data_IF_020355894203
#
_entry.id   IF_020355894203
#
_cell.length_a   1.000
_cell.length_b   1.000
_cell.length_c   1.000
_cell.angle_alpha   90.00
_cell.angle_beta   90.00
_cell.angle_gamma   90.00
#
_symmetry.space_group_name_H-M   'P 1'
#
loop_
_entity.id
_entity.type
_entity.pdbx_description
1 polymer ?
#
# COMPACT_ATOMS: atom_id res chain seq x y z
N UNK A 1 -29.82 28.06 20.34
CA UNK A 1 -28.95 27.62 18.68
C UNK A 1 -27.89 28.93 18.36
N UNK A 2 -26.98 28.42 18.34
CA UNK A 2 -25.52 28.80 17.77
C UNK A 2 -26.22 29.35 16.12
N UNK A 3 -26.01 30.60 15.87
CA UNK A 3 -26.27 30.37 14.06
C UNK A 3 -24.55 29.89 13.63
N UNK A 4 -24.79 29.14 12.80
CA UNK A 4 -23.79 28.83 12.08
C UNK A 4 -23.36 29.80 11.28
N UNK A 5 -22.21 30.36 11.38
CA UNK A 5 -21.38 31.61 10.50
C UNK A 5 -21.39 30.68 8.75
N UNK A 6 -22.13 31.65 7.83
CA UNK A 6 -21.93 31.10 6.49
C UNK A 6 -21.01 30.90 6.07
N UNK A 7 -20.21 29.83 5.52
CA UNK A 7 -19.34 29.21 5.47
C UNK A 7 -18.81 30.73 4.15
N UNK A 8 -17.45 31.07 4.47
CA UNK A 8 -16.95 31.87 3.42
C UNK A 8 -16.65 31.53 2.21
N UNK A 9 -17.46 31.65 1.24
CA UNK A 9 -17.01 30.49 -0.02
C UNK A 9 -16.37 31.32 -0.49
N UNK A 10 -15.82 32.79 -0.65
CA UNK A 10 -14.45 33.72 -0.93
C UNK A 10 -13.18 33.30 -0.60
N UNK A 11 -13.72 32.77 0.32
CA UNK A 11 -11.73 32.15 1.50
C UNK A 11 -11.57 30.86 0.94
N UNK A 12 -12.75 29.91 0.27
CA UNK A 12 -12.15 28.75 -0.35
C UNK A 12 -11.66 28.65 -1.94
N UNK A 13 -12.89 29.76 -2.21
CA UNK A 13 -12.96 29.84 -4.12
C UNK A 13 -12.35 30.97 -4.62
N UNK A 14 -12.15 31.67 -3.77
CA UNK A 14 -11.57 33.24 -4.33
C UNK A 14 -10.43 33.24 -5.16
N UNK A 15 -9.59 32.68 -4.32
CA UNK A 15 -8.29 32.37 -5.30
C UNK A 15 -7.67 31.13 -5.78
N UNK A 16 -6.82 31.24 -6.60
CA UNK A 16 -5.91 30.08 -7.74
C UNK A 16 -4.91 29.36 -6.31
N UNK A 17 -5.25 27.92 -6.96
CA UNK A 17 -4.33 27.40 -6.42
C UNK A 17 -2.43 27.46 -6.66
N UNK A 18 -1.67 27.82 -5.43
CA UNK A 18 -0.34 28.08 -5.93
C UNK A 18 0.04 26.50 -6.86
N UNK A 19 0.89 27.29 -8.12
CA UNK A 19 1.77 25.86 -8.85
C UNK A 19 2.66 26.14 -8.00
N UNK A 20 3.12 24.77 -8.19
CA UNK A 20 4.67 24.02 -7.82
C UNK A 20 5.38 24.50 -8.00
N UNK A 21 6.79 25.08 -7.62
CA UNK A 21 7.72 25.89 -8.30
C UNK A 21 8.77 24.78 -9.26
N UNK A 22 9.44 25.24 -10.02
CA UNK A 22 10.37 24.04 -10.81
C UNK A 22 11.54 23.69 -9.78
N UNK A 23 11.81 24.19 -8.39
CA UNK A 23 12.64 23.32 -7.54
C UNK A 23 11.83 22.14 -6.99
N UNK A 24 10.36 22.52 -6.67
CA UNK A 24 9.50 21.58 -6.01
C UNK A 24 9.44 20.20 -6.77
N UNK A 25 9.32 20.93 -8.45
CA UNK A 25 9.02 20.00 -9.43
C UNK A 25 9.98 19.03 -9.21
N UNK A 26 11.27 19.26 -9.09
CA UNK A 26 12.50 18.54 -9.64
C UNK A 26 13.06 17.39 -8.60
N UNK A 27 12.44 18.01 -6.95
CA UNK A 27 12.56 17.19 -5.46
C UNK A 27 11.74 16.27 -6.13
N UNK A 28 10.10 16.09 -6.59
CA UNK A 28 9.43 15.37 -6.03
C UNK A 28 9.64 14.47 -7.63
N UNK A 29 10.04 14.56 -8.59
CA UNK A 29 11.02 14.03 -9.68
C UNK A 29 11.94 13.27 -9.33
N UNK A 30 13.00 13.92 -8.67
CA UNK A 30 13.82 13.06 -8.22
C UNK A 30 13.69 11.99 -7.22
N UNK A 31 13.02 12.05 -6.39
CA UNK A 31 11.71 10.95 -5.19
C UNK A 31 11.53 9.93 -6.20
N UNK A 32 10.86 10.25 -6.84
CA UNK A 32 9.94 9.41 -8.12
C UNK A 32 11.27 8.51 -8.42
N UNK A 33 12.11 9.12 -9.00
CA UNK A 33 13.26 8.31 -9.50
C UNK A 33 13.93 7.65 -9.12
N UNK A 34 14.42 8.11 -7.75
CA UNK A 34 15.08 7.65 -6.48
C UNK A 34 13.96 5.85 -6.31
N UNK A 35 13.18 5.87 -5.70
CA UNK A 35 11.43 4.83 -6.08
C UNK A 35 11.39 4.28 -6.94
N UNK A 36 11.71 4.44 -8.06
CA UNK A 36 11.82 3.76 -9.31
C UNK A 36 13.21 2.49 -9.33
N UNK A 37 14.06 2.95 -9.31
CA UNK A 37 15.38 2.66 -8.92
C UNK A 37 14.97 1.28 -7.80
N UNK A 38 14.99 2.07 -6.65
CA UNK A 38 14.57 0.65 -5.28
C UNK A 38 13.35 -0.14 -5.65
N UNK A 39 12.49 0.26 -6.56
CA UNK A 39 11.19 -0.40 -6.44
C UNK A 39 11.86 -1.61 -7.37
N UNK A 40 12.56 -1.14 -8.37
CA UNK A 40 13.19 -1.85 -9.78
C UNK A 40 14.18 -2.76 -8.91
N UNK A 41 15.23 -2.58 -8.39
CA UNK A 41 16.10 -3.48 -7.04
C UNK A 41 15.41 -4.20 -6.78
N UNK A 42 14.55 -3.85 -5.72
CA UNK A 42 13.11 -4.64 -5.24
C UNK A 42 12.24 -5.70 -5.60
N UNK A 43 12.05 -5.49 -6.70
CA UNK A 43 11.82 -6.44 -7.61
C UNK A 43 12.28 -7.60 -8.53
N UNK A 44 13.63 -7.30 -8.54
CA UNK A 44 14.70 -8.75 -9.09
C UNK A 44 14.64 -9.54 -7.57
N UNK A 45 14.71 -9.00 -6.53
CA UNK A 45 15.17 -10.12 -5.43
C UNK A 45 13.77 -10.86 -4.62
N UNK A 46 14.52 -11.83 -4.10
CA UNK A 46 13.52 -12.76 -3.30
C UNK A 46 12.73 -11.77 -2.13
N UNK A 47 11.35 -11.61 -2.04
CA UNK A 47 10.45 -12.50 -1.82
C UNK A 47 9.87 -12.44 -3.48
N UNK A 48 9.81 -11.63 -3.97
CA UNK A 48 9.45 -11.00 -5.50
C UNK A 48 9.79 -11.26 -6.55
N UNK A 49 11.19 -11.44 -6.83
CA UNK A 49 12.07 -11.89 -8.17
C UNK A 49 12.78 -12.90 -7.59
N UNK A 50 13.39 -13.28 -9.15
CA UNK A 50 13.98 -14.41 -9.39
C UNK A 50 15.32 -14.54 -8.59
N UNK A 51 15.88 -13.41 -8.24
CA UNK A 51 17.39 -13.58 -7.45
C UNK A 51 17.13 -14.17 -6.01
N UNK A 52 17.79 -15.15 -6.22
CA UNK A 52 17.40 -15.82 -4.79
C UNK A 52 18.90 -16.08 -4.00
N UNK A 53 20.22 -15.20 -3.73
CA UNK A 53 21.10 -14.92 -3.58
C UNK A 53 21.52 -15.21 -1.67
N UNK A 54 20.15 -14.74 -0.83
CA UNK A 54 19.79 -14.98 0.29
C UNK A 54 20.47 -16.24 1.01
N UNK A 55 21.67 -16.84 1.16
CA UNK A 55 22.06 -18.22 1.20
C UNK A 55 22.54 -17.79 2.45
N UNK A 56 21.14 -18.47 3.94
CA UNK A 56 21.53 -18.11 5.26
C UNK A 56 22.51 -19.46 4.95
N UNK A 57 23.47 -19.69 5.72
CA UNK A 57 24.47 -20.54 6.45
C UNK A 57 24.03 -21.27 7.43
N UNK A 58 24.69 -22.80 8.03
CA UNK A 58 23.55 -23.01 9.17
C UNK A 58 23.44 -22.44 10.50
N UNK A 59 22.53 -22.50 10.87
CA UNK A 59 21.97 -21.68 11.82
C UNK A 59 22.94 -21.76 12.68
N UNK A 60 23.69 -20.66 13.31
CA UNK A 60 24.42 -20.20 14.90
C UNK A 60 24.01 -21.11 15.65
N UNK A 61 24.77 -21.87 16.05
CA UNK A 61 24.81 -23.18 17.57
C UNK A 61 25.27 -22.26 18.64
N UNK A 62 26.10 -21.34 18.70
CA UNK A 62 26.90 -20.69 19.32
C UNK A 62 26.55 -19.37 19.59
N UNK A 63 26.46 -18.52 20.84
CA UNK A 63 26.04 -17.12 21.01
C UNK A 63 27.34 -16.06 20.57
N UNK A 64 28.78 -16.84 20.64
CA UNK A 64 30.05 -15.97 19.25
C UNK A 64 29.46 -16.15 17.67
N UNK A 65 28.84 -17.30 17.34
CA UNK A 65 28.24 -17.27 15.69
C UNK A 65 27.26 -16.54 15.87
N UNK A 66 26.44 -16.13 16.45
CA UNK A 66 25.09 -15.52 16.71
C UNK A 66 26.05 -14.34 16.34
N UNK A 67 26.71 -13.74 17.24
CA UNK A 67 27.14 -12.22 17.69
C UNK A 67 28.10 -12.58 15.85
N UNK A 68 28.89 -12.72 15.65
CA UNK A 68 29.67 -12.74 14.51
C UNK A 68 28.59 -13.06 12.81
N UNK A 69 27.33 -13.73 12.81
CA UNK A 69 26.49 -13.75 12.04
C UNK A 69 25.86 -12.18 11.87
N UNK A 70 25.87 -11.56 13.14
CA UNK A 70 25.12 -10.37 13.48
C UNK A 70 25.67 -9.22 12.43
N UNK A 71 26.98 -9.52 12.72
CA UNK A 71 27.93 -8.52 12.48
C UNK A 71 28.64 -8.84 10.74
N UNK A 72 27.98 -9.65 10.20
CA UNK A 72 28.51 -10.13 8.56
C UNK A 72 26.79 -9.34 7.86
N UNK A 73 26.11 -9.26 8.58
CA UNK A 73 24.88 -9.15 7.85
C UNK A 73 25.15 -7.59 7.06
N UNK A 74 25.64 -6.31 7.62
CA UNK A 74 25.89 -5.68 6.17
C UNK A 74 26.53 -5.85 4.91
N UNK A 75 27.95 -6.53 5.62
CA UNK A 75 28.27 -7.23 4.50
C UNK A 75 27.31 -8.07 3.12
N UNK A 76 26.87 -9.01 3.94
CA UNK A 76 26.31 -9.61 3.08
C UNK A 76 25.21 -8.83 2.45
N UNK A 77 24.26 -8.31 3.13
CA UNK A 77 23.49 -7.13 2.63
C UNK A 77 24.14 -6.24 1.49
N UNK A 78 25.21 -5.61 1.31
CA UNK A 78 26.22 -5.16 0.19
C UNK A 78 25.99 -5.98 -0.72
N UNK A 79 26.71 -7.07 -0.77
CA UNK A 79 27.16 -8.02 -1.88
C UNK A 79 25.72 -8.27 -2.27
N UNK A 80 24.53 -9.06 -1.84
CA UNK A 80 23.03 -9.23 -2.41
C UNK A 80 22.93 -7.92 -3.25
N UNK A 81 22.80 -6.93 -2.59
CA UNK A 81 22.56 -5.32 -3.54
C UNK A 81 23.20 -5.43 -4.63
N UNK A 82 24.18 -5.71 -4.83
CA UNK A 82 25.39 -5.16 -5.40
C UNK A 82 25.19 -6.64 -6.78
N UNK A 83 24.78 -7.75 -6.41
CA UNK A 83 25.00 -8.52 -7.32
C UNK A 83 23.54 -8.03 -7.71
N UNK A 84 22.53 -8.04 -7.23
CA UNK A 84 21.24 -7.85 -7.86
C UNK A 84 21.38 -6.68 -8.72
N UNK A 85 22.35 -5.69 -8.87
CA UNK A 85 22.31 -4.45 -9.47
C UNK A 85 23.20 -4.69 -10.92
N UNK A 86 24.02 -5.54 -10.32
CA UNK A 86 24.90 -6.01 -11.60
C UNK A 86 24.21 -7.07 -12.48
N UNK A 87 23.46 -7.69 -12.11
CA UNK A 87 22.57 -8.35 -12.69
C UNK A 87 21.53 -7.81 -13.76
N UNK A 88 20.73 -6.81 -13.15
CA UNK A 88 20.19 -5.63 -13.80
C UNK A 88 20.91 -4.95 -15.19
N UNK A 89 22.28 -5.01 -15.33
CA UNK A 89 23.27 -4.84 -16.63
C UNK A 89 23.46 -5.55 -17.49
N UNK A 90 23.67 -7.26 -16.91
CA UNK A 90 24.03 -8.29 -17.30
C UNK A 90 22.76 -9.08 -17.75
N UNK A 91 22.09 -9.13 -16.94
CA UNK A 91 20.68 -10.50 -17.98
C UNK A 91 19.61 -9.35 -17.91
N UNK A 92 19.17 -9.69 -19.03
CA UNK A 92 18.11 -9.26 -19.67
C UNK A 92 16.73 -9.32 -19.73
N UNK A 93 16.60 -10.66 -18.74
CA UNK A 93 15.28 -11.54 -18.00
C UNK A 93 15.50 -10.82 -16.77
N UNK A 94 16.42 -10.66 -15.73
CA UNK A 94 16.38 -9.73 -14.76
C UNK A 94 16.14 -8.44 -15.05
N UNK A 95 16.50 -7.81 -15.14
CA UNK A 95 16.46 -5.91 -16.02
C UNK A 95 14.59 -6.02 -16.47
N UNK A 96 14.24 -6.87 -17.23
CA UNK A 96 12.84 -6.98 -17.84
C UNK A 96 11.60 -7.08 -17.01
N UNK A 97 11.71 -7.99 -15.42
CA UNK A 97 11.45 -8.56 -14.37
C UNK A 97 11.10 -7.50 -13.80
N UNK A 98 12.42 -7.00 -13.27
CA UNK A 98 12.44 -5.61 -12.29
C UNK A 98 11.69 -4.57 -12.72
N UNK A 99 11.82 -4.24 -14.09
CA UNK A 99 11.13 -2.99 -14.42
C UNK A 99 9.48 -3.21 -14.59
N UNK A 100 8.97 -4.96 -15.31
CA UNK A 100 7.71 -5.10 -15.12
C UNK A 100 7.09 -4.85 -14.00
N UNK A 101 7.47 -5.72 -12.52
CA UNK A 101 7.37 -5.42 -11.08
C UNK A 101 7.60 -3.58 -11.15
N UNK A 102 8.54 -2.96 -10.78
CA UNK A 102 8.27 -1.53 -10.56
C UNK A 102 7.47 -0.60 -11.11
N UNK A 103 7.21 -0.82 -12.65
CA UNK A 103 6.46 -0.12 -13.56
C UNK A 103 4.66 -0.48 -13.33
N UNK A 104 4.58 -1.42 -12.70
CA UNK A 104 3.17 -2.28 -12.69
C UNK A 104 2.85 -1.48 -11.12
N UNK A 105 4.01 -1.45 -10.12
CA UNK A 105 3.73 -1.01 -8.70
C UNK A 105 3.50 0.61 -8.57
N UNK A 106 5.01 1.13 -9.06
CA UNK A 106 4.36 2.70 -8.89
C UNK A 106 3.55 3.27 -9.73
N UNK A 107 2.96 2.84 -11.23
CA UNK A 107 1.41 2.58 -11.80
C UNK A 107 0.10 2.95 -10.71
N UNK A 108 0.30 1.78 -9.97
CA UNK A 108 -0.79 1.73 -9.28
C UNK A 108 -0.87 2.84 -7.58
N UNK A 109 0.33 2.76 -7.46
CA UNK A 109 0.79 3.99 -5.99
C UNK A 109 0.94 5.75 -6.59
N UNK A 110 1.20 5.89 -7.46
CA UNK A 110 0.66 7.14 -8.46
C UNK A 110 -0.49 7.44 -8.78
N UNK A 111 -1.35 6.91 -8.80
CA UNK A 111 -2.49 6.26 -9.63
C UNK A 111 -3.61 6.97 -8.30
N UNK A 112 -3.17 5.93 -7.21
CA UNK A 112 -3.33 6.39 -5.59
C UNK A 112 -3.51 7.71 -5.65
N UNK A 113 -2.23 8.45 -5.47
CA UNK A 113 -1.96 9.62 -4.74
C UNK A 113 -2.85 10.75 -5.86
N UNK A 114 -2.58 10.46 -7.60
CA UNK A 114 -3.05 11.48 -8.42
C UNK A 114 -5.02 11.62 -8.04
N UNK A 115 -5.35 10.37 -7.83
CA UNK A 115 -6.85 10.35 -6.80
C UNK A 115 -7.23 11.47 -6.07
N UNK A 116 -5.88 11.32 -4.99
CA UNK A 116 -6.45 12.44 -4.06
C UNK A 116 -6.03 13.50 -4.57
N UNK A 117 -5.06 13.69 -5.35
CA UNK A 117 -4.62 15.21 -5.90
C UNK A 117 -5.25 16.05 -6.77
N UNK A 118 -6.01 14.83 -7.48
CA UNK A 118 -7.27 15.41 -8.56
C UNK A 118 -8.35 15.89 -7.72
N UNK A 119 -8.77 14.91 -6.38
CA UNK A 119 -9.73 15.54 -5.72
C UNK A 119 -9.69 17.24 -5.15
N UNK A 120 -8.51 17.36 -4.47
CA UNK A 120 -8.36 18.22 -3.96
C UNK A 120 -8.11 19.46 -4.74
N UNK A 121 -7.84 19.16 -6.31
CA UNK A 121 -7.83 20.49 -6.70
C UNK A 121 -9.24 20.11 -7.25
N UNK A 122 -10.35 19.68 -7.30
CA UNK A 122 -11.72 19.88 -7.98
C UNK A 122 -12.25 20.65 -7.05
N UNK A 123 -12.21 20.12 -5.35
CA UNK A 123 -12.75 20.93 -4.12
C UNK A 123 -11.66 22.33 -3.86
N UNK A 124 -10.44 22.64 -4.83
CA UNK A 124 -9.58 23.99 -4.53
C UNK A 124 -8.94 23.42 -2.91
N UNK A 125 -8.53 22.73 -2.63
CA UNK A 125 -7.98 22.03 -1.35
C UNK A 125 -6.46 22.10 -1.77
N UNK A 126 -5.66 23.19 -1.13
CA UNK A 126 -3.87 23.07 -1.70
C UNK A 126 -3.23 21.73 -0.95
N UNK A 127 -2.59 21.30 -1.82
CA UNK A 127 -2.09 20.03 -1.14
C UNK A 127 -0.66 19.67 -2.06
N UNK A 128 0.06 18.88 -1.88
CA UNK A 128 1.71 18.58 -2.13
C UNK A 128 1.67 18.01 -3.36
N UNK A 129 2.54 17.79 -4.10
CA UNK A 129 2.72 16.88 -5.36
C UNK A 129 3.13 15.57 -4.44
N UNK A 130 2.61 14.48 -4.54
CA UNK A 130 2.84 13.27 -4.05
C UNK A 130 4.12 12.80 -3.66
N UNK A 131 4.68 12.73 -3.02
CA UNK A 131 5.91 12.62 -2.02
C UNK A 131 6.00 11.03 -2.01
N UNK A 132 6.84 10.47 -2.69
CA UNK A 132 7.31 9.09 -2.90
C UNK A 132 8.41 8.85 -2.14
N UNK A 133 8.57 8.00 -1.08
CA UNK A 133 9.27 7.69 0.06
C UNK A 133 9.98 6.12 -0.50
N UNK A 134 11.48 6.28 -0.77
CA UNK A 134 12.21 5.21 -1.45
C UNK A 134 12.62 4.61 0.07
N UNK A 135 12.86 3.49 -0.54
CA UNK A 135 13.63 2.11 0.89
C UNK A 135 14.66 1.80 0.20
N UNK A 136 15.88 1.39 0.80
CA UNK A 136 16.69 0.38 0.53
C UNK A 136 15.94 -1.08 0.35
N UNK A 137 16.38 -1.45 -0.73
CA UNK A 137 15.76 -3.00 -0.93
C UNK A 137 15.62 -3.83 -0.10
N UNK A 138 15.03 -4.97 0.71
CA UNK A 138 14.95 -5.81 1.58
C UNK A 138 14.29 -5.63 2.66
N UNK A 139 14.69 -3.77 3.11
CA UNK A 139 14.01 -3.25 4.54
C UNK A 139 13.14 -3.16 4.18
N UNK A 140 12.78 -2.46 3.29
CA UNK A 140 10.99 -2.02 3.11
C UNK A 140 10.25 -3.18 2.21
N UNK A 141 8.87 -3.07 2.31
CA UNK A 141 8.04 -3.90 2.01
C UNK A 141 8.14 -4.45 0.45
N UNK A 142 8.64 -3.32 -0.19
CA UNK A 142 8.68 -3.30 -2.39
C UNK A 142 9.64 -2.54 -2.17
N UNK A 143 10.51 -2.09 -1.62
CA UNK A 143 11.79 -1.17 -2.48
C UNK A 143 11.23 0.00 -2.35
N UNK A 144 9.82 0.54 -1.45
CA UNK A 144 9.27 1.87 -1.50
C UNK A 144 8.27 1.59 -0.05
N UNK A 145 8.07 2.92 0.81
CA UNK A 145 7.24 3.18 1.90
C UNK A 145 5.68 3.15 1.04
N UNK A 146 5.59 3.50 0.00
CA UNK A 146 4.40 4.00 -0.59
C UNK A 146 4.92 5.82 -1.22
N UNK A 147 3.67 6.69 -1.09
CA UNK A 147 3.94 7.81 -1.53
C UNK A 147 2.53 8.54 -0.20
N UNK A 148 2.74 9.68 -0.26
CA UNK A 148 1.23 10.53 0.12
C UNK A 148 1.59 11.59 -0.03
N UNK A 149 0.66 12.52 -0.17
CA UNK A 149 0.48 13.75 -0.42
C UNK A 149 0.08 14.55 1.12
N UNK A 150 0.08 15.86 0.95
CA UNK A 150 0.01 16.34 2.32
C UNK A 150 -1.18 17.56 2.16
N UNK A 151 -1.93 17.48 2.64
CA UNK A 151 -2.71 18.63 2.73
C UNK A 151 -2.42 19.68 3.63
N UNK A 152 -2.81 21.30 3.11
CA UNK A 152 -1.86 22.35 3.46
C UNK A 152 -3.51 23.23 3.89
N UNK A 153 -4.25 22.96 3.32
CA UNK A 153 -5.45 23.68 3.38
C UNK A 153 -6.59 22.94 4.10
N UNK A 154 -6.82 24.06 4.73
CA UNK A 154 -8.52 23.11 5.72
C UNK A 154 -9.69 22.43 4.94
N UNK A 155 -10.28 21.32 4.55
CA UNK A 155 -11.37 21.56 4.06
C UNK A 155 -12.85 21.59 4.35
N UNK A 156 -13.28 22.24 2.97
CA UNK A 156 -14.35 23.45 2.70
C UNK A 156 -15.57 22.29 3.78
N UNK A 157 -15.74 21.04 3.44
CA UNK A 157 -17.34 20.45 3.47
C UNK A 157 -16.82 18.64 3.66
N UNK A 158 -17.88 18.36 4.26
CA UNK A 158 -17.74 16.90 4.61
C UNK A 158 -18.13 15.99 3.33
N UNK A 159 -18.40 16.48 2.14
CA UNK A 159 -18.28 15.74 1.02
C UNK A 159 -16.89 15.97 0.25
N UNK A 160 -15.75 17.35 0.46
CA UNK A 160 -15.11 17.27 0.31
C UNK A 160 -13.96 16.12 0.81
N UNK A 161 -14.04 16.33 1.90
CA UNK A 161 -13.56 15.05 2.83
C UNK A 161 -13.71 13.49 2.40
N UNK A 162 -15.06 13.34 2.21
CA UNK A 162 -15.41 12.13 1.57
C UNK A 162 -14.82 11.99 -0.05
N UNK A 163 -14.61 13.04 -0.64
CA UNK A 163 -14.98 12.34 -2.16
C UNK A 163 -12.64 12.51 -2.06
N UNK A 164 -11.98 13.45 -1.77
CA UNK A 164 -10.75 13.34 -1.28
C UNK A 164 -10.58 12.02 -0.60
N UNK A 165 -10.74 11.51 0.30
CA UNK A 165 -10.43 10.12 1.05
C UNK A 165 -10.81 9.23 0.26
N UNK A 166 -11.82 9.19 -0.50
CA UNK A 166 -12.28 7.81 -1.31
C UNK A 166 -11.53 7.83 -3.00
N UNK A 167 -11.50 9.16 -3.22
CA UNK A 167 -10.50 8.79 -4.86
C UNK A 167 -8.98 8.26 -5.14
N UNK A 168 -8.24 8.16 -4.16
CA UNK A 168 -7.10 7.88 -4.03
C UNK A 168 -7.66 5.69 -4.24
N UNK A 169 -7.94 5.49 -2.91
CA UNK A 169 -8.06 4.24 -3.20
C UNK A 169 -8.64 3.56 -4.25
N UNK A 170 -10.07 4.16 -5.13
CA UNK A 170 -11.03 3.64 -6.15
C UNK A 170 -10.15 3.61 -7.44
N UNK A 171 -8.41 5.24 -7.57
CA UNK A 171 -7.89 5.12 -8.44
C UNK A 171 -6.76 3.85 -8.59
N UNK A 172 -6.23 3.66 -7.28
CA UNK A 172 -5.06 2.85 -7.10
C UNK A 172 -5.89 1.07 -7.17
N UNK A 173 -7.24 0.84 -7.10
CA UNK A 173 -7.74 -0.34 -7.21
C UNK A 173 -8.01 -0.62 -8.46
N UNK A 174 -8.70 0.74 -9.34
CA UNK A 174 -8.63 0.79 -10.75
C UNK A 174 -7.59 0.27 -11.60
N UNK A 175 -6.41 0.83 -11.33
CA UNK A 175 -5.07 0.40 -11.85
C UNK A 175 -4.36 -0.91 -11.71
N UNK A 176 -4.38 -1.69 -10.00
CA UNK A 176 -4.42 -2.63 -9.73
C UNK A 176 -5.20 -3.61 -10.67
N UNK A 177 -6.64 -3.73 -10.53
CA UNK A 177 -7.15 -4.83 -11.54
C UNK A 177 -6.59 -5.23 -13.00
N UNK A 178 -5.94 -4.35 -13.99
CA UNK A 178 -5.63 -4.97 -15.21
C UNK A 178 -4.43 -5.41 -14.73
N UNK A 179 -3.72 -4.99 -13.96
CA UNK A 179 -2.22 -5.99 -13.52
C UNK A 179 -2.36 -6.91 -12.96
N UNK A 180 -3.32 -7.60 -12.07
CA UNK A 180 -4.01 -8.57 -11.66
C UNK A 180 -4.17 -9.57 -12.70
N UNK A 181 -5.17 -9.04 -13.79
CA UNK A 181 -5.74 -9.24 -14.47
C UNK A 181 -4.47 -10.09 -15.60
N UNK A 182 -3.60 -9.16 -15.52
CA UNK A 182 -2.11 -9.64 -16.92
C UNK A 182 -1.26 -10.74 -15.80
N UNK A 183 -0.85 -10.32 -14.31
CA UNK A 183 -0.26 -11.23 -13.37
C UNK A 183 -0.71 -13.11 -13.46
N UNK A 184 -2.18 -13.01 -13.16
CA UNK A 184 -2.74 -14.08 -13.32
C UNK A 184 -3.00 -14.99 -14.52
N UNK A 185 -3.14 -14.28 -15.60
CA UNK A 185 -3.47 -15.12 -17.17
C UNK A 185 -1.89 -15.11 -17.15
N UNK A 186 -0.69 -14.75 -16.85
CA UNK A 186 0.21 -15.14 -17.24
C UNK A 186 1.45 -15.93 -16.41
N UNK A 187 0.80 -15.86 -15.51
CA UNK A 187 1.17 -16.91 -14.32
C UNK A 187 1.51 -18.23 -14.86
N UNK A 188 2.66 -19.34 -14.74
CA UNK A 188 3.12 -20.37 -14.98
C UNK A 188 2.10 -21.29 -13.48
N UNK A 189 1.22 -22.36 -13.69
CA UNK A 189 0.69 -23.49 -12.93
C UNK A 189 1.76 -24.56 -13.36
N UNK A 190 2.04 -24.92 -11.47
CA UNK A 190 2.62 -26.14 -11.04
C UNK A 190 2.05 -27.24 -11.30
N UNK A 191 2.30 -28.69 -11.81
CA UNK A 191 1.91 -30.26 -11.72
C UNK A 191 2.57 -30.26 -10.46
N UNK A 192 1.86 -30.67 -9.75
CA UNK A 192 1.74 -31.71 -8.33
C UNK A 192 2.49 -31.66 -7.06
N UNK A 193 3.13 -30.50 -6.79
CA UNK A 193 3.52 -30.16 -5.12
C UNK A 193 3.07 -28.48 -4.77
N UNK A 194 2.54 -28.50 -3.71
CA UNK A 194 2.53 -27.09 -3.09
C UNK A 194 3.88 -26.86 -3.01
N UNK A 195 4.42 -25.74 -3.12
CA UNK A 195 5.75 -25.13 -3.36
C UNK A 195 5.96 -24.85 -1.62
N UNK A 196 6.50 -25.90 -0.97
CA UNK A 196 6.46 -25.93 0.45
C UNK A 196 7.48 -26.75 0.61
N UNK A 197 9.25 -26.20 1.11
CA UNK A 197 9.99 -26.83 1.42
C UNK A 197 10.32 -25.60 2.18
N UNK A 198 10.41 -26.06 3.90
CA UNK A 198 10.17 -25.07 4.98
C UNK A 198 11.02 -23.95 5.09
N UNK A 199 10.71 -23.09 5.64
CA UNK A 199 11.31 -21.81 5.38
C UNK A 199 11.39 -20.74 4.79
N UNK A 200 9.83 -21.01 3.46
CA UNK A 200 9.40 -20.01 2.93
C UNK A 200 8.30 -19.30 3.12
N UNK A 201 8.36 -17.66 2.23
CA UNK A 201 6.99 -16.81 2.55
C UNK A 201 6.12 -17.02 1.44
N UNK A 202 4.91 -17.26 2.29
CA UNK A 202 3.95 -17.71 1.59
C UNK A 202 2.35 -16.87 1.70
N UNK A 203 2.49 -16.08 0.23
CA UNK A 203 1.70 -14.47 0.17
C UNK A 203 0.38 -15.20 0.38
N UNK A 204 -0.32 -14.94 0.95
CA UNK A 204 -2.18 -14.84 1.10
C UNK A 204 -3.25 -14.39 0.19
N UNK A 205 -4.08 -15.16 -1.02
CA UNK A 205 -4.58 -14.04 -2.18
C UNK A 205 -5.44 -13.05 -1.38
N UNK A 206 -5.60 -12.22 -2.07
CA UNK A 206 -6.64 -10.92 -1.43
C UNK A 206 -8.35 -11.50 -2.74
N UNK A 207 -9.15 -11.69 -1.97
CA UNK A 207 -10.11 -11.91 -2.87
C UNK A 207 -10.77 -11.52 -4.22
N UNK A 208 -10.37 -10.14 -4.67
CA UNK A 208 -10.67 -9.68 -5.89
C UNK A 208 -9.37 -10.73 -6.52
N UNK A 209 -8.01 -11.02 -6.09
CA UNK A 209 -7.23 -11.51 -6.86
C UNK A 209 -7.83 -13.32 -7.05
N UNK A 210 -8.16 -13.80 -6.25
CA UNK A 210 -8.96 -15.19 -6.15
C UNK A 210 -9.91 -15.22 -6.96
N UNK A 211 -10.88 -13.89 -6.86
CA UNK A 211 -11.75 -13.81 -8.04
C UNK A 211 -11.62 -14.12 -9.64
N UNK A 212 -10.43 -13.25 -9.66
CA UNK A 212 -9.37 -13.04 -11.45
C UNK A 212 -9.00 -14.78 -11.39
N UNK A 213 -8.38 -15.23 -10.26
CA UNK A 213 -7.77 -16.66 -10.75
C UNK A 213 -9.03 -17.92 -11.17
N UNK A 214 -10.05 -17.28 -10.49
CA UNK A 214 -11.53 -18.49 -10.26
C UNK A 214 -11.91 -17.93 -12.07
N UNK A 215 -11.60 -16.74 -12.64
CA UNK A 215 -12.64 -16.34 -14.14
C UNK A 215 -11.39 -16.92 -15.07
N UNK A 216 -9.63 -16.75 -14.59
CA UNK A 216 -9.25 -18.32 -15.61
C UNK A 216 -9.35 -19.73 -15.83
N UNK A 217 -10.29 -20.06 -14.44
CA UNK A 217 -9.51 -21.10 -14.00
C UNK A 217 -8.50 -21.68 -13.56
N UNK A 218 -7.60 -21.20 -12.90
CA UNK A 218 -6.46 -21.16 -12.04
C UNK A 218 -6.69 -21.10 -10.61
N UNK A 219 -6.32 -21.74 -9.99
CA UNK A 219 -6.08 -22.02 -8.60
C UNK A 219 -4.64 -21.63 -8.18
N UNK A 220 -4.73 -20.62 -7.59
CA UNK A 220 -3.62 -19.80 -7.33
C UNK A 220 -2.77 -20.74 -6.18
N UNK A 221 -3.46 -21.37 -5.38
CA UNK A 221 -2.28 -22.35 -4.82
C UNK A 221 -1.33 -22.73 -5.45
N UNK A 222 -1.36 -23.55 -6.49
CA UNK A 222 -0.77 -23.78 -7.56
C UNK A 222 0.02 -22.79 -8.48
N UNK A 223 0.12 -21.69 -8.30
CA UNK A 223 0.57 -20.43 -9.76
C UNK A 223 1.80 -20.36 -9.17
N UNK A 224 2.80 -20.31 -9.54
CA UNK A 224 4.13 -19.18 -9.43
C UNK A 224 3.84 -18.27 -9.86
N UNK A 225 4.14 -17.02 -8.98
CA UNK A 225 3.79 -15.64 -8.87
C UNK A 225 4.83 -15.00 -9.94
N UNK A 226 4.00 -13.83 -10.91
CA UNK A 226 5.21 -13.28 -11.88
C UNK A 226 5.56 -11.97 -10.99
N UNK A 227 5.99 -10.62 -11.85
CA UNK A 227 6.05 -9.57 -11.67
C UNK A 227 5.16 -8.98 -11.08
N UNK A 228 4.06 -9.04 -12.25
CA UNK A 228 2.64 -7.94 -12.40
C UNK A 228 1.86 -8.65 -11.01
N UNK A 229 1.78 -9.82 -10.52
CA UNK A 229 0.92 -10.95 -9.74
C UNK A 229 1.73 -9.84 -8.30
N UNK A 230 2.78 -9.73 -8.00
CA UNK A 230 3.65 -9.27 -6.83
C UNK A 230 3.00 -8.04 -6.83
N UNK A 231 3.24 -7.14 -7.88
CA UNK A 231 3.02 -5.47 -7.96
C UNK A 231 1.34 -5.21 -7.86
N UNK A 232 0.36 -6.08 -8.40
CA UNK A 232 -0.83 -6.14 -7.96
C UNK A 232 -0.92 -7.20 -6.45
N UNK A 233 -0.24 -7.18 -6.07
CA UNK A 233 -0.93 -8.19 -4.84
C UNK A 233 -0.02 -7.02 -3.54
N UNK A 234 0.56 -6.31 -3.81
CA UNK A 234 1.16 -5.53 -3.03
C UNK A 234 0.09 -3.85 -2.95
N UNK A 235 -0.24 -3.28 -4.29
CA UNK A 235 -1.13 -2.99 -4.63
C UNK A 235 -2.59 -2.88 -3.77
N UNK A 236 -3.09 -4.21 -3.98
CA UNK A 236 -4.11 -4.82 -3.42
C UNK A 236 -3.47 -4.42 -1.66
N UNK A 237 -2.73 -4.64 -1.14
CA UNK A 237 -2.38 -4.36 0.29
C UNK A 237 -2.43 -2.73 0.71
N UNK A 238 -1.64 -2.21 -0.24
CA UNK A 238 -1.52 -0.99 0.10
C UNK A 238 -3.20 0.00 0.36
N UNK A 239 -3.86 -0.66 -1.11
CA UNK A 239 -5.48 -0.01 -1.17
C UNK A 239 -5.84 -0.65 0.68
N UNK A 240 -5.84 -1.61 0.71
CA UNK A 240 -6.42 -2.41 2.40
C UNK A 240 -5.89 -1.87 3.25
N UNK A 241 -4.83 -1.15 3.48
CA UNK A 241 -4.07 -0.29 4.74
C UNK A 241 -4.72 0.85 4.42
N UNK A 242 -5.07 2.02 3.55
CA UNK A 242 -5.55 2.49 3.23
C UNK A 242 -6.95 2.96 3.60
N UNK A 243 -7.90 2.07 3.48
CA UNK A 243 -9.01 1.80 3.59
C UNK A 243 -9.36 1.16 4.91
N UNK A 244 -8.15 0.61 5.83
CA UNK A 244 -8.90 0.86 7.26
C UNK A 244 -9.77 1.82 7.93
N UNK A 245 -11.07 1.59 8.81
CA UNK A 245 -11.62 2.75 9.12
C UNK A 245 -10.94 3.04 10.39
N UNK A 246 -9.87 3.91 10.49
CA UNK A 246 -9.26 3.95 11.55
C UNK A 246 -8.16 5.37 11.25
N UNK A 247 -8.19 6.43 12.16
CA UNK A 247 -7.11 7.85 12.22
C UNK A 247 -7.67 8.64 11.11
N UNK A 248 -6.12 8.90 10.14
CA UNK A 248 -6.51 9.63 9.28
C UNK A 248 -6.05 8.98 8.01
N UNK A 249 -6.30 7.19 7.94
CA UNK A 249 -6.14 6.53 6.51
C UNK A 249 -7.45 6.79 5.74
N UNK A 250 -7.57 6.72 4.56
CA UNK A 250 -8.84 7.51 3.69
C UNK A 250 -10.17 6.77 4.02
N UNK A 251 -10.01 4.98 4.87
CA UNK A 251 -11.11 4.54 4.99
C UNK A 251 -11.44 5.58 6.66
N UNK A 252 -10.86 6.08 7.44
CA UNK A 252 -10.97 7.01 8.37
C UNK A 252 -11.81 7.96 7.62
N UNK A 253 -11.44 8.66 7.03
CA UNK A 253 -12.32 10.12 6.07
C UNK A 253 -13.47 9.54 5.37
N UNK A 254 -13.71 8.07 4.55
CA UNK A 254 -15.13 8.28 4.36
C UNK A 254 -15.82 7.45 5.37
N UNK A 255 -15.39 6.81 6.92
CA UNK A 255 -16.40 6.26 7.59
C UNK A 255 -16.55 7.86 8.64
N UNK A 256 -15.69 8.63 8.87
CA UNK A 256 -16.37 10.10 9.15
C UNK A 256 -17.09 10.58 8.37
N UNK A 257 -17.04 10.77 7.00
CA UNK A 257 -17.50 11.49 6.44
C UNK A 257 -18.92 11.00 5.65
N UNK A 258 -19.61 9.24 6.20
CA UNK A 258 -21.00 9.09 6.06
C UNK A 258 -21.20 8.57 7.22
N UNK A 259 -20.99 8.71 8.51
CA UNK A 259 -20.89 7.90 9.78
C UNK A 259 -21.15 9.10 10.75
N UNK A 260 -20.31 9.77 10.39
CA UNK A 260 -20.18 10.89 11.32
C UNK A 260 -19.18 10.82 12.63
N UNK A 261 -18.67 12.15 13.49
CA UNK A 261 -17.49 11.68 14.18
C UNK A 261 -17.79 10.63 15.25
N UNK A 262 -18.77 10.26 15.71
CA UNK A 262 -19.23 9.15 17.01
C UNK A 262 -18.54 8.05 16.30
N UNK A 263 -19.37 7.64 15.30
CA UNK A 263 -18.69 6.46 14.58
C UNK A 263 -16.90 5.77 14.44
N UNK A 264 -16.50 7.12 13.78
CA UNK A 264 -15.26 7.32 13.62
C UNK A 264 -14.42 7.27 14.75
N UNK A 265 -14.55 7.64 15.67
CA UNK A 265 -14.49 7.70 17.15
C UNK A 265 -13.96 6.04 17.23
N UNK A 266 -15.08 5.72 17.18
CA UNK A 266 -15.40 4.02 17.88
C UNK A 266 -14.49 3.17 16.74
N UNK A 267 -15.09 2.92 16.03
CA UNK A 267 -13.69 2.77 14.40
C UNK A 267 -12.84 2.55 14.81
N UNK A 268 -12.18 3.44 14.91
CA UNK A 268 -10.60 3.85 15.27
C UNK A 268 -9.96 2.94 16.48
N UNK A 269 -10.62 3.15 17.57
CA UNK A 269 -10.58 2.39 19.08
C UNK A 269 -10.94 0.67 18.75
N UNK A 270 -11.80 0.23 17.89
CA UNK A 270 -11.85 -1.02 17.57
C UNK A 270 -11.05 -1.40 16.84
N UNK A 271 -10.59 -1.16 15.64
CA UNK A 271 -9.78 -1.56 14.53
C UNK A 271 -8.27 -1.66 15.36
N UNK A 272 -7.71 -0.84 16.02
CA UNK A 272 -6.49 -1.50 17.19
C UNK A 272 -6.47 -2.79 17.43
N UNK A 273 -7.35 -2.90 18.44
CA UNK A 273 -7.33 -4.36 19.71
C UNK A 273 -7.82 -5.61 18.37
N UNK A 274 -8.53 -4.76 17.35
CA UNK A 274 -9.33 -5.67 16.49
C UNK A 274 -7.69 -6.91 15.63
N UNK A 275 -7.17 -5.75 15.24
CA UNK A 275 -6.00 -6.20 14.70
C UNK A 275 -5.06 -6.37 15.78
N UNK A 276 -4.98 -6.08 16.41
CA UNK A 276 -3.76 -6.79 17.55
C UNK A 276 -3.60 -8.28 17.96
N UNK A 277 -5.02 -8.27 18.16
CA UNK A 277 -5.71 -10.09 18.91
C UNK A 277 -5.47 -10.99 16.99
N UNK A 278 -6.10 -10.16 16.03
CA UNK A 278 -6.19 -10.84 14.54
C UNK A 278 -4.31 -10.98 14.99
N UNK A 279 -3.50 -10.34 15.23
CA UNK A 279 -2.01 -10.04 14.93
C UNK A 279 -1.69 -11.38 16.06
N UNK A 280 -2.24 -11.80 16.70
CA UNK A 280 -1.31 -12.54 18.28
C UNK A 280 -2.05 -13.91 17.12
N UNK A 281 -3.28 -14.32 17.43
CA UNK A 281 -4.15 -15.07 16.37
C UNK A 281 -2.91 -15.24 15.12
N UNK A 282 -2.75 -14.65 14.24
CA UNK A 282 -2.20 -15.06 13.05
C UNK A 282 -0.90 -15.54 13.24
N UNK A 283 -0.30 -15.13 14.07
CA UNK A 283 1.44 -15.22 14.31
C UNK A 283 1.24 -16.92 15.37
N UNK A 284 0.34 -17.22 16.14
CA UNK A 284 -0.03 -18.44 17.04
C UNK A 284 -0.75 -19.32 15.47
N UNK A 285 -1.48 -19.00 15.27
CA UNK A 285 -2.20 -20.39 14.48
C UNK A 285 -1.52 -20.42 12.78
N UNK A 286 -1.30 -19.46 12.22
CA UNK A 286 -1.28 -19.42 11.12
C UNK A 286 0.13 -19.48 10.62
N UNK A 287 1.59 -19.08 11.57
CA UNK A 287 2.74 -18.20 11.07
C UNK A 287 3.47 -17.52 10.75
N UNK A 288 2.16 -16.46 10.97
CA UNK A 288 2.18 -15.10 9.88
C UNK A 288 2.25 -13.88 10.89
N UNK A 289 3.51 -13.49 11.01
CA UNK A 289 3.90 -11.93 11.58
C UNK A 289 3.46 -10.98 11.05
N UNK A 290 2.64 -11.16 9.46
CA UNK A 290 2.21 -9.76 9.58
C UNK A 290 1.43 -8.68 10.11
N UNK A 291 0.57 -9.03 10.73
CA UNK A 291 -0.17 -8.78 11.15
C UNK A 291 0.58 -7.68 12.30
N UNK A 292 1.82 -7.71 12.93
CA UNK A 292 1.92 -7.03 14.10
C UNK A 292 2.47 -5.49 13.13
N UNK A 293 2.79 -5.64 11.95
CA UNK A 293 3.22 -4.61 11.88
C UNK A 293 2.09 -3.16 11.25
N UNK A 294 0.88 -4.08 10.59
CA UNK A 294 0.11 -3.13 10.74
C UNK A 294 -1.06 -2.78 11.96
N UNK A 295 -0.39 -3.69 13.16
CA UNK A 295 -0.60 -3.00 14.37
C UNK A 295 -0.28 -2.31 14.62
N UNK A 296 1.15 -1.96 14.75
CA UNK A 296 1.93 -0.66 14.73
C UNK A 296 1.69 0.25 13.75
N UNK A 297 1.26 0.68 12.44
CA UNK A 297 0.79 1.39 12.26
C UNK A 297 -0.37 2.41 12.46
N UNK A 298 -1.60 0.94 12.93
CA UNK A 298 -2.56 1.55 13.33
C UNK A 298 -2.38 2.27 14.86
N UNK A 299 -1.69 1.85 15.73
CA UNK A 299 -1.19 2.31 17.23
C UNK A 299 -0.66 3.53 16.70
N UNK A 300 0.13 4.04 16.00
CA UNK A 300 0.31 5.76 15.97
C UNK A 300 -0.44 6.38 14.91
N UNK A 301 -1.65 6.03 14.30
CA UNK A 301 -2.63 6.93 13.05
C UNK A 301 -3.65 7.32 14.41
N UNK A 302 -3.77 6.16 15.54
CA UNK A 302 -4.95 6.78 16.82
C UNK A 302 -4.60 7.83 17.47
N UNK A 303 -3.52 8.11 17.25
CA UNK A 303 -3.20 9.70 18.01
C UNK A 303 -3.49 10.80 17.42
N UNK A 304 -3.25 10.58 16.49
CA UNK A 304 -3.72 11.69 15.53
C UNK A 304 -5.48 11.94 15.00
N UNK A 305 -5.94 13.07 15.65
CA UNK A 305 -6.96 13.62 15.51
C UNK A 305 -7.42 13.86 14.25
N UNK A 306 -8.81 13.26 13.73
CA UNK A 306 -9.44 13.72 12.42
C UNK A 306 -9.41 15.31 12.23
N UNK A 307 -9.01 16.08 11.08
CA UNK A 307 -9.84 17.48 11.05
C UNK A 307 -11.29 17.57 11.00
N UNK A 308 -11.92 18.57 11.19
CA UNK A 308 -13.11 18.90 11.33
C UNK A 308 -13.47 19.26 9.79
N UNK A 309 -14.15 19.34 9.22
CA UNK A 309 -14.42 20.15 8.16
C UNK A 309 -15.61 21.57 8.45
N UNK A 310 -15.30 22.75 7.98
CA UNK A 310 -16.30 23.42 8.12
C UNK A 310 -17.91 23.49 7.56
N UNK A 311 -17.97 22.46 6.58
CA UNK A 311 -19.37 22.49 6.57
C UNK A 311 -19.88 21.07 7.01
N UNK A 312 -20.94 20.74 7.50
CA UNK A 312 -21.15 19.07 7.77
C UNK A 312 -21.84 18.98 7.48
N UNK A 313 -22.38 19.20 6.40
CA UNK A 313 -23.87 18.39 5.55
C UNK A 313 -24.21 17.19 5.31
N UNK A 314 -24.92 16.68 5.39
CA UNK A 314 -24.77 14.96 4.94
C UNK A 314 -24.35 14.90 3.67
N UNK A 315 -23.98 13.58 3.10
CA UNK A 315 -23.64 13.24 2.08
C UNK A 315 -24.93 12.69 1.25
N UNK A 316 -24.75 12.93 -0.18
CA UNK A 316 -26.02 13.01 -1.19
C UNK A 316 -25.88 11.48 -1.63
N UNK A 317 -27.49 11.30 -1.56
CA UNK A 317 -27.19 9.57 -2.02
C UNK A 317 -26.42 8.55 -3.35
N UNK A 318 -25.64 9.45 -4.13
CA UNK A 318 -24.45 9.06 -4.61
C UNK A 318 -23.35 8.87 -4.24
N UNK A 319 -22.76 9.62 -3.22
CA UNK A 319 -21.58 9.62 -2.69
C UNK A 319 -22.22 8.56 -1.19
N UNK A 320 -22.99 8.03 -0.84
CA UNK A 320 -23.35 6.53 -0.35
C UNK A 320 -23.49 5.69 -1.25
N UNK A 321 -23.69 5.60 -2.66
CA UNK A 321 -23.40 4.40 -3.38
C UNK A 321 -22.11 4.39 -3.43
N UNK A 322 -20.84 5.52 -3.53
CA UNK A 322 -19.45 5.39 -3.86
C UNK A 322 -19.09 4.86 -2.41
N UNK A 323 -19.58 5.25 -1.37
CA UNK A 323 -19.03 4.60 0.33
C UNK A 323 -19.04 3.47 0.32
N UNK A 324 -20.51 2.56 -0.59
CA UNK A 324 -20.68 1.38 -0.44
C UNK A 324 -19.26 0.75 -1.35
N UNK A 325 -19.42 0.85 -2.57
CA UNK A 325 -18.55 0.77 -3.11
C UNK A 325 -16.63 0.68 -2.65
N UNK A 326 -16.39 1.67 -1.98
CA UNK A 326 -15.24 1.48 -1.31
C UNK A 326 -15.16 0.73 -0.57
N UNK A 327 -16.03 0.57 0.25
CA UNK A 327 -16.12 -0.89 1.53
C UNK A 327 -16.46 -1.94 0.34
N UNK A 328 -16.43 -2.25 -0.85
CA UNK A 328 -16.49 -3.44 -1.32
C UNK A 328 -15.39 -3.71 -1.43
N UNK A 329 -15.01 -2.42 -2.20
CA UNK A 329 -12.81 -2.54 -2.53
C UNK A 329 -12.02 -2.91 -1.33
N UNK A 330 -12.63 -2.41 -0.35
CA UNK A 330 -11.89 -3.00 0.77
C UNK A 330 -12.11 -3.95 1.58
N UNK A 331 -12.93 -4.89 1.48
CA UNK A 331 -13.98 -6.36 1.36
C UNK A 331 -12.86 -7.50 0.64
N UNK A 332 -12.60 -6.71 -0.75
CA UNK A 332 -11.74 -7.03 -1.95
C UNK A 332 -10.69 -7.43 -1.69
N UNK A 333 -9.73 -6.34 -1.04
CA UNK A 333 -8.42 -6.22 -0.82
C UNK A 333 -7.76 -6.82 0.25
N UNK A 334 -8.65 -6.65 1.57
CA UNK A 334 -8.35 -7.06 2.60
C UNK A 334 -7.98 -7.86 2.91
N UNK A 335 -6.96 -8.72 3.61
CA UNK A 335 -6.32 -9.87 3.90
C UNK A 335 -5.69 -9.76 4.99
N UNK A 336 -6.56 -10.52 6.09
CA UNK A 336 -6.01 -10.29 7.93
C UNK A 336 -4.28 -11.15 7.67
N UNK A 337 -4.41 -12.30 7.23
CA UNK A 337 -2.78 -12.83 7.09
C UNK A 337 -2.26 -12.81 5.85
N UNK A 338 -1.50 -11.71 5.74
CA UNK A 338 -1.42 -11.43 4.05
C UNK A 338 0.25 -12.06 3.51
N UNK A 339 1.64 -12.56 4.92
CA UNK A 339 2.53 -13.04 4.83
C UNK A 339 2.49 -14.32 5.73
N UNK A 340 2.16 -15.71 5.44
CA UNK A 340 2.71 -16.52 6.73
C UNK A 340 4.13 -17.59 5.92
N UNK A 341 5.05 -17.66 7.08
CA UNK A 341 5.93 -18.31 7.29
C UNK A 341 5.60 -20.00 7.01
N UNK A 342 6.32 -21.11 5.81
CA UNK A 342 5.83 -22.54 6.02
C UNK A 342 7.11 -23.30 6.08
#
# INVERSE_FOLDING_TARGET
MQEVEPVNQDFFYGQDLPRPSALVLVRHVLLLALTFCTTTIAGTLYPFGPVNDFVVGSDPQTFDETVAFFLSLPEKYIGVIGHAIELLFTNSYVLTYGLEFSLSLLLILVSHEMGHYIACRIYKVDATLPFFIPTPPMIGPAGTFGAFIRIKSPMPSRKAVFDIGVAGPIAGFVMMLPIAIIGISQMEMTASQPVSTGGQLVFGDPLIMQLVGLAFGKDLAFGVGNAFYYAAWIGALVTAINLIPSGQLDGGHAVYATLGERVHYWTGRIAFPVMAVISVLGAYFYSSPSGFLIAVILGFMLKVGHPRPYDQTPLDTKRKAVAILTLLIFILTFLPFPVKLV
#
